data_IF_995099072049
#
_entry.id   IF_995099072049
#
_cell.length_a   1.000
_cell.length_b   1.000
_cell.length_c   1.000
_cell.angle_alpha   90.00
_cell.angle_beta   90.00
_cell.angle_gamma   90.00
#
_symmetry.space_group_name_H-M   'P 1'
#
loop_
_entity.id
_entity.type
_entity.pdbx_description
1 polymer ?
#
# COMPACT_ATOMS: atom_id res chain seq x y z
N UNK A 1 20.02 -11.87 -16.82
CA UNK A 1 19.90 -11.63 -15.94
C UNK A 1 19.06 -10.38 -16.18
N UNK A 2 17.79 -10.10 -17.17
CA UNK A 2 17.39 -8.72 -17.10
C UNK A 2 17.33 -8.05 -15.82
N UNK A 3 18.27 -6.58 -15.49
CA UNK A 3 17.64 -5.80 -14.67
C UNK A 3 16.01 -5.14 -15.05
N UNK A 4 15.31 -5.70 -14.58
CA UNK A 4 13.88 -5.01 -14.48
C UNK A 4 14.25 -3.81 -13.94
N UNK A 5 13.43 -2.68 -14.54
CA UNK A 5 13.49 -1.37 -14.33
C UNK A 5 13.32 -1.04 -12.95
N UNK A 6 14.14 -0.47 -12.23
CA UNK A 6 14.43 -0.34 -10.61
C UNK A 6 12.50 0.56 -10.61
N UNK A 7 12.09 1.02 -11.51
CA UNK A 7 11.05 2.34 -11.37
C UNK A 7 9.54 1.31 -11.46
N UNK A 8 9.59 -0.37 -11.93
CA UNK A 8 8.92 -1.17 -12.40
C UNK A 8 8.74 -1.77 -11.49
N UNK A 9 9.83 -2.06 -10.57
CA UNK A 9 9.45 -2.76 -9.04
C UNK A 9 8.73 -1.67 -8.35
N UNK A 10 9.05 -0.38 -8.04
CA UNK A 10 8.45 0.28 -7.05
C UNK A 10 7.23 0.51 -7.19
N UNK A 11 6.75 0.84 -8.70
CA UNK A 11 5.07 1.14 -9.12
C UNK A 11 4.66 -1.02 -8.89
N UNK A 12 5.10 -1.65 -9.06
CA UNK A 12 4.61 -2.92 -8.72
C UNK A 12 4.23 -3.28 -6.83
N UNK A 13 5.42 -3.03 -6.40
CA UNK A 13 5.61 -3.14 -4.68
C UNK A 13 3.92 -2.06 -4.48
N UNK A 14 4.09 -0.82 -4.81
CA UNK A 14 2.99 -0.02 -4.67
C UNK A 14 1.22 -0.30 -5.19
N UNK A 15 1.25 -0.87 -6.09
CA UNK A 15 0.05 -1.71 -6.86
C UNK A 15 -0.37 -2.76 -5.78
N UNK A 16 0.52 -3.75 -5.74
CA UNK A 16 0.67 -4.96 -5.01
C UNK A 16 0.09 -5.12 -3.52
N UNK A 17 0.81 -3.59 -2.55
CA UNK A 17 0.05 -3.22 -1.51
C UNK A 17 -1.40 -2.79 -1.29
N UNK A 18 -1.50 -1.79 -2.33
CA UNK A 18 -2.85 -1.66 -2.28
C UNK A 18 -3.89 -2.70 -2.95
N UNK A 19 -3.30 -3.53 -3.63
CA UNK A 19 -4.13 -4.44 -3.79
C UNK A 19 -4.44 -5.69 -2.62
N UNK A 20 -3.31 -5.46 -2.14
CA UNK A 20 -3.52 -6.46 -0.96
C UNK A 20 -4.67 -5.88 0.66
N UNK A 21 -3.90 -4.92 0.24
CA UNK A 21 -5.22 -4.45 1.46
C UNK A 21 -6.50 -4.22 0.92
N UNK A 22 -7.07 -3.75 -0.27
CA UNK A 22 -7.87 -3.68 -0.41
C UNK A 22 -9.07 -5.14 -0.63
N UNK A 23 -7.77 -6.47 -0.75
CA UNK A 23 -8.46 -7.69 -0.60
C UNK A 23 -8.64 -8.65 1.06
N UNK A 24 -7.79 -7.68 1.78
CA UNK A 24 -8.06 -8.01 3.57
C UNK A 24 -8.70 -7.21 4.17
N UNK A 25 -9.05 -6.06 3.46
CA UNK A 25 -10.13 -4.83 4.27
C UNK A 25 -11.37 -5.96 4.43
N UNK A 26 -12.06 -6.39 4.03
CA UNK A 26 -13.56 -7.11 4.67
C UNK A 26 -13.53 -7.93 5.35
N UNK A 27 -12.03 -8.72 5.46
CA UNK A 27 -11.49 -9.76 6.58
C UNK A 27 -11.23 -9.52 7.24
N UNK A 28 -10.15 -8.73 8.05
CA UNK A 28 -9.24 -8.09 8.35
C UNK A 28 -9.40 -8.44 10.18
N UNK A 29 -10.67 -8.47 10.80
CA UNK A 29 -10.98 -9.23 11.71
C UNK A 29 -11.67 -10.76 11.93
N UNK A 30 -11.86 -11.25 10.75
CA UNK A 30 -11.78 -12.68 10.68
C UNK A 30 -10.87 -13.67 11.22
N UNK A 31 -11.11 -15.02 11.65
CA UNK A 31 -10.37 -15.99 11.78
C UNK A 31 -10.03 -16.74 10.74
N UNK A 32 -8.70 -17.85 9.82
CA UNK A 32 -9.14 -17.97 9.41
C UNK A 32 -10.01 -19.45 8.82
N UNK A 33 -10.62 -19.57 9.83
CA UNK A 33 -11.38 -21.04 10.03
C UNK A 33 -12.98 -20.17 9.43
N UNK A 34 -13.14 -18.53 10.04
CA UNK A 34 -14.65 -17.91 9.41
C UNK A 34 -14.71 -17.53 7.90
N UNK A 35 -13.24 -16.93 7.52
CA UNK A 35 -12.83 -16.90 5.97
C UNK A 35 -13.47 -18.41 5.49
N UNK A 36 -12.86 -19.16 5.21
CA UNK A 36 -12.82 -20.57 5.30
C UNK A 36 -14.27 -21.25 5.09
N UNK A 37 -15.23 -20.73 6.45
CA UNK A 37 -16.51 -20.92 6.47
C UNK A 37 -17.04 -20.38 5.82
N UNK A 38 -17.08 -18.48 5.53
CA UNK A 38 -17.49 -17.86 5.01
C UNK A 38 -17.80 -17.72 3.27
N UNK A 39 -16.62 -18.09 3.31
CA UNK A 39 -15.95 -18.19 1.62
C UNK A 39 -15.73 -19.22 1.18
N UNK A 40 -14.57 -19.65 0.46
CA UNK A 40 -14.54 -21.15 -0.23
C UNK A 40 -12.85 -21.45 0.89
N UNK A 41 -12.54 -22.52 0.50
CA UNK A 41 -11.25 -23.31 0.88
C UNK A 41 -10.14 -22.84 0.66
N UNK A 42 -10.61 -21.81 -0.24
CA UNK A 42 -9.11 -21.09 -0.92
C UNK A 42 -9.35 -19.84 -0.18
N UNK A 43 -10.14 -19.30 0.39
CA UNK A 43 -10.54 -18.29 1.27
C UNK A 43 -11.47 -17.30 0.24
N UNK A 44 -10.43 -15.81 0.46
CA UNK A 44 -10.98 -14.79 -0.76
C UNK A 44 -9.80 -15.32 -1.87
N UNK A 45 -10.70 -14.64 -3.43
CA UNK A 45 -9.82 -14.77 -3.97
C UNK A 45 -10.40 -13.79 -5.29
N UNK A 46 -11.13 -12.74 -5.18
CA UNK A 46 -11.82 -11.94 -5.52
C UNK A 46 -12.00 -10.70 -4.46
N UNK A 47 -12.30 -9.68 -5.33
CA UNK A 47 -12.76 -8.46 -4.74
C UNK A 47 -14.68 -8.38 -4.10
N UNK A 48 -14.51 -8.24 -2.41
CA UNK A 48 -15.66 -8.67 -2.15
C UNK A 48 -16.50 -7.77 -1.33
N UNK A 49 -15.72 -6.53 -1.17
CA UNK A 49 -16.19 -5.40 -0.16
C UNK A 49 -17.36 -4.46 -1.20
N UNK A 50 -17.67 -4.59 -2.47
CA UNK A 50 -18.51 -4.08 -3.38
C UNK A 50 -19.44 -4.99 -4.31
N UNK A 51 -20.12 -5.13 -4.33
CA UNK A 51 -21.15 -5.75 -5.35
C UNK A 51 -20.82 -5.49 -6.52
N UNK A 52 -19.85 -4.90 -7.03
CA UNK A 52 -19.68 -4.78 -8.80
C UNK A 52 -18.32 -5.28 -8.73
N UNK A 53 -17.83 -5.89 -8.24
CA UNK A 53 -16.42 -6.34 -7.61
C UNK A 53 -15.63 -5.52 -7.77
N UNK A 54 -15.23 -4.37 -7.49
CA UNK A 54 -14.21 -3.87 -7.02
C UNK A 54 -14.05 -3.30 -5.47
N UNK A 55 -12.91 -3.17 -5.00
CA UNK A 55 -12.51 -2.70 -3.53
C UNK A 55 -11.90 -1.74 -3.83
N UNK A 56 -11.93 -1.15 -2.50
CA UNK A 56 -11.11 0.27 -1.96
C UNK A 56 -10.28 -0.37 -1.10
N UNK A 57 -9.32 0.63 -1.09
CA UNK A 57 -8.03 0.62 -0.25
C UNK A 57 -7.82 1.51 1.23
N UNK A 58 -7.46 0.78 1.94
CA UNK A 58 -7.63 1.60 3.35
C UNK A 58 -7.04 2.34 4.00
N UNK A 59 -6.96 2.97 5.44
CA UNK A 59 -5.64 3.56 5.50
C UNK A 59 -3.92 2.99 5.61
N UNK A 60 -4.00 1.94 5.45
CA UNK A 60 -2.53 1.46 5.36
C UNK A 60 -2.05 1.83 4.00
N UNK A 61 -2.91 1.36 2.88
CA UNK A 61 -2.66 2.56 1.34
C UNK A 61 -2.28 3.71 1.60
N UNK A 62 -3.21 4.56 2.30
CA UNK A 62 -3.05 6.33 2.58
C UNK A 62 -1.64 6.18 3.18
N UNK A 63 -1.47 5.68 4.23
CA UNK A 63 -0.24 6.17 5.16
C UNK A 63 0.70 5.86 4.43
N UNK A 64 0.63 4.36 3.56
CA UNK A 64 2.19 4.35 2.74
C UNK A 64 2.32 5.26 1.95
N UNK A 65 1.27 6.01 1.05
CA UNK A 65 1.22 7.32 -0.03
C UNK A 65 1.71 7.90 0.66
N UNK A 66 1.28 8.29 1.87
CA UNK A 66 2.16 9.59 2.52
C UNK A 66 3.18 9.79 3.32
N UNK A 67 3.38 8.74 3.65
CA UNK A 67 5.00 8.29 3.55
C UNK A 67 5.38 8.16 2.47
N UNK A 68 5.35 7.81 1.51
CA UNK A 68 6.28 8.02 0.06
C UNK A 68 6.18 9.11 -0.52
N UNK A 69 5.50 10.44 -0.18
CA UNK A 69 5.49 11.60 -0.60
C UNK A 69 6.32 12.52 0.20
N UNK A 70 6.21 12.05 1.43
CA UNK A 70 6.82 13.15 2.36
C UNK A 70 8.48 12.15 2.09
N UNK A 71 8.31 11.09 2.31
CA UNK A 71 10.40 11.03 1.42
C UNK A 71 10.67 11.48 0.61
N UNK A 72 10.10 11.95 -0.67
CA UNK A 72 10.26 12.43 -1.87
C UNK A 72 10.56 13.68 -1.70
N UNK A 73 9.40 14.57 -1.12
CA UNK A 73 10.01 16.13 -0.27
C UNK A 73 10.65 16.25 0.32
N UNK A 74 11.37 15.89 1.01
CA UNK A 74 12.34 15.80 1.90
C UNK A 74 13.57 15.92 1.32
N UNK A 75 13.80 14.72 0.28
CA UNK A 75 14.67 14.20 -0.67
C UNK A 75 14.71 15.37 -1.56
N UNK A 76 13.69 16.26 -2.04
CA UNK A 76 13.86 17.32 -2.92
C UNK A 76 13.76 18.63 -2.37
N UNK A 77 13.80 18.60 -1.18
CA UNK A 77 14.57 20.11 -0.39
C UNK A 77 15.91 19.45 -0.02
N UNK A 78 16.67 18.90 0.36
CA UNK A 78 18.11 17.99 0.52
C UNK A 78 18.78 18.43 -0.51
N UNK A 79 18.36 17.88 -2.24
CA UNK A 79 19.21 18.57 -2.96
C UNK A 79 18.69 19.93 -3.53
N UNK A 80 17.78 20.74 -3.39
CA UNK A 80 17.66 22.03 -3.41
C UNK A 80 18.61 22.97 -2.77
N UNK A 81 18.98 22.25 -1.20
CA UNK A 81 19.15 23.31 -0.18
C UNK A 81 20.57 22.89 0.00
N UNK A 82 21.02 21.61 0.12
CA UNK A 82 22.19 21.30 0.70
C UNK A 82 22.19 20.47 1.95
N UNK A 83 21.69 21.26 2.62
CA UNK A 83 21.45 20.38 4.38
C UNK A 83 19.95 19.05 4.44
N UNK A 84 20.69 18.30 4.64
CA UNK A 84 20.01 16.83 5.03
C UNK A 84 18.96 17.03 6.21
N UNK A 85 18.69 15.88 6.54
CA UNK A 85 18.42 15.67 7.86
C UNK A 85 16.32 15.71 8.16
N UNK A 86 16.03 16.64 7.08
CA UNK A 86 14.40 17.04 7.25
C UNK A 86 13.16 15.70 7.05
N UNK A 87 14.00 14.93 7.17
CA UNK A 87 12.96 13.14 6.88
C UNK A 87 12.27 13.39 7.62
N UNK A 88 12.18 13.45 8.84
CA UNK A 88 11.29 13.32 10.11
C UNK A 88 10.04 14.39 10.35
N UNK A 89 10.84 15.88 10.25
CA UNK A 89 10.27 16.67 9.94
C UNK A 89 8.95 16.68 9.05
N UNK A 90 9.05 16.29 7.72
CA UNK A 90 8.39 16.41 6.22
C UNK A 90 7.55 14.99 6.32
N UNK A 91 7.96 14.17 6.96
CA UNK A 91 6.41 12.53 6.68
C UNK A 91 6.09 13.17 7.78
N UNK A 92 6.27 13.70 9.01
CA UNK A 92 5.23 13.57 10.22
C UNK A 92 3.84 14.70 9.70
N UNK A 93 4.36 15.40 9.08
CA UNK A 93 3.14 16.91 8.75
C UNK A 93 2.80 16.45 6.51
N UNK A 94 3.05 15.62 5.99
CA UNK A 94 2.53 14.89 5.13
C UNK A 94 1.04 14.43 5.23
#
# INVERSE_FOLDING_TARGET
MIIKCLKENYIACLLGGAIGDALGAPIEFLSIQEIKGLYSPSGVTDYIEFADGTGEFTDDTQMTLFTAEGLLRARHRDMLKGIGGSLNTITHHS
#
